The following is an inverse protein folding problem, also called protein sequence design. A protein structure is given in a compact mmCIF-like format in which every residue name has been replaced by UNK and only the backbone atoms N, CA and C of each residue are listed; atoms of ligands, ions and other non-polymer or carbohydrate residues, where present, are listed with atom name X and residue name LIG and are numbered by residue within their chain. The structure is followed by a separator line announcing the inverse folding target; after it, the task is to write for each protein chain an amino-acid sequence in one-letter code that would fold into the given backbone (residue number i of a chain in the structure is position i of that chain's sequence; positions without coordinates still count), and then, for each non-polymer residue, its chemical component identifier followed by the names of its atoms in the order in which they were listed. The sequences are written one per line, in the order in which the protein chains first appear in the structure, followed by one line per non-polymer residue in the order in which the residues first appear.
data_IF_507226239213
#
_entry.id   IF_507226239213
#
_cell.length_a   1.000
_cell.length_b   1.000
_cell.length_c   1.000
_cell.angle_alpha   90.00
_cell.angle_beta   90.00
_cell.angle_gamma   90.00
#
_symmetry.space_group_name_H-M   'P 1'
#
loop_
_entity.id
_entity.type
_entity.pdbx_description
1 polymer ?
#
# COMPACT_ATOMS: atom_id res chain seq x y z
N UNK A 1 -4.66 29.25 4.30
CA UNK A 1 -4.45 27.95 4.11
C UNK A 1 -5.63 26.91 3.69
N UNK A 2 -5.79 26.28 2.98
CA UNK A 2 -6.79 25.50 2.85
C UNK A 2 -6.41 23.48 3.51
N UNK A 3 -7.46 23.33 4.06
CA UNK A 3 -6.92 21.76 3.90
C UNK A 3 -7.53 20.54 2.60
N UNK A 4 -6.40 20.03 2.19
CA UNK A 4 -6.49 18.78 1.63
C UNK A 4 -6.61 17.56 1.97
N UNK A 5 -7.44 16.72 1.83
CA UNK A 5 -7.12 15.59 2.30
C UNK A 5 -6.98 13.81 1.02
N UNK A 6 -5.79 13.20 1.34
CA UNK A 6 -5.14 12.37 0.20
C UNK A 6 -6.08 11.14 1.12
N UNK A 7 -7.28 10.73 0.52
CA UNK A 7 -7.66 8.94 0.62
C UNK A 7 -6.74 8.17 -0.34
N UNK A 8 -6.00 7.16 0.83
CA UNK A 8 -5.40 6.43 -0.70
C UNK A 8 -6.05 5.08 -0.05
N UNK A 9 -6.44 4.64 -0.79
CA UNK A 9 -6.67 3.17 -1.48
C UNK A 9 -5.66 1.84 -0.89
N UNK A 10 -5.03 1.97 0.04
CA UNK A 10 -3.78 0.99 0.18
C UNK A 10 -3.72 0.83 2.26
N UNK A 11 -3.68 -0.79 1.80
CA UNK A 11 -3.41 -1.29 3.08
C UNK A 11 -1.83 -0.96 3.87
N UNK A 12 -1.93 -0.02 4.24
CA UNK A 12 -0.54 0.42 4.91
C UNK A 12 -0.36 0.46 6.62
N UNK A 13 0.51 0.03 6.93
CA UNK A 13 1.19 0.36 8.25
C UNK A 13 1.85 1.54 8.25
N UNK A 14 1.34 2.11 9.67
CA UNK A 14 1.49 3.95 9.88
C UNK A 14 2.94 4.01 9.52
N UNK A 15 3.68 3.65 10.07
CA UNK A 15 5.40 3.70 9.24
C UNK A 15 5.44 3.46 7.97
N UNK A 16 4.96 2.40 7.63
CA UNK A 16 5.10 2.65 5.90
C UNK A 16 4.18 3.80 5.45
N UNK A 17 3.32 4.19 5.73
CA UNK A 17 2.60 5.33 4.82
C UNK A 17 3.41 6.56 5.34
N UNK A 18 3.97 6.13 6.32
CA UNK A 18 4.89 7.62 6.56
C UNK A 18 6.05 7.32 5.60
N UNK A 19 6.86 6.75 5.27
CA UNK A 19 7.96 6.04 5.15
C UNK A 19 7.71 6.85 2.95
N UNK A 20 6.63 5.87 3.01
CA UNK A 20 6.64 6.11 1.50
C UNK A 20 5.51 7.15 1.01
N UNK A 21 4.56 8.02 1.62
CA UNK A 21 3.96 8.87 1.26
C UNK A 21 4.36 10.65 2.43
N UNK A 22 4.49 10.14 3.29
CA UNK A 22 4.09 11.26 4.32
C UNK A 22 5.39 12.23 4.43
N UNK A 23 6.32 11.39 4.32
CA UNK A 23 7.98 12.19 4.61
C UNK A 23 8.14 12.71 2.91
N UNK A 24 8.01 11.76 1.84
CA UNK A 24 7.97 12.51 0.85
C UNK A 24 7.57 13.51 0.55
N UNK A 25 6.39 13.50 0.64
CA UNK A 25 5.01 14.83 0.55
C UNK A 25 5.44 15.88 1.56
N UNK A 26 5.47 15.58 2.63
CA UNK A 26 6.42 16.87 3.35
C UNK A 26 7.20 17.10 2.69
N UNK A 27 8.67 17.04 2.54
CA UNK A 27 9.77 17.49 1.55
C UNK A 27 9.61 18.09 0.75
N UNK A 28 8.63 17.81 -0.30
CA UNK A 28 8.24 18.49 -1.72
C UNK A 28 7.34 19.71 -1.46
N UNK A 29 6.46 19.55 -0.05
CA UNK A 29 5.83 20.90 0.03
C UNK A 29 6.60 21.88 0.73
N UNK A 30 7.33 21.62 1.35
CA UNK A 30 8.49 22.22 2.30
C UNK A 30 9.72 23.03 1.26
N UNK A 31 9.79 22.42 0.71
CA UNK A 31 11.03 22.58 -0.73
C UNK A 31 9.98 23.53 -1.57
N UNK A 32 8.96 23.54 -2.15
CA UNK A 32 8.44 23.99 -2.77
C UNK A 32 7.74 25.41 -2.06
N UNK A 33 7.33 25.33 -0.79
CA UNK A 33 6.64 26.60 0.05
C UNK A 33 5.50 26.64 -0.45
N UNK A 34 4.76 25.50 0.11
CA UNK A 34 3.47 25.53 -0.46
C UNK A 34 2.53 24.87 0.27
N UNK A 35 3.09 24.20 1.29
CA UNK A 35 2.28 23.98 2.10
C UNK A 35 3.00 23.16 3.51
N UNK A 36 2.37 22.05 4.08
CA UNK A 36 2.55 21.17 5.56
C UNK A 36 1.81 20.33 5.37
N UNK A 37 2.29 19.15 6.18
CA UNK A 37 1.42 17.85 6.13
C UNK A 37 1.26 18.15 7.86
N UNK A 38 -0.06 17.84 8.09
CA UNK A 38 -0.61 17.89 9.37
C UNK A 38 -1.41 16.95 10.44
N UNK A 39 -1.33 15.51 9.64
CA UNK A 39 -2.07 14.44 10.19
C UNK A 39 -2.14 13.30 9.15
N UNK A 40 -2.39 12.17 9.97
CA UNK A 40 -2.89 11.46 8.73
C UNK A 40 -3.58 9.94 9.62
N UNK A 41 -4.61 9.29 9.33
CA UNK A 41 -4.76 8.48 9.68
C UNK A 41 -5.36 7.10 9.17
N UNK A 42 -5.69 5.61 9.47
CA UNK A 42 -5.24 4.55 8.89
C UNK A 42 -7.00 4.35 9.68
N UNK A 43 -7.73 3.44 8.92
CA UNK A 43 -9.20 3.07 9.25
C UNK A 43 -8.78 1.08 9.20
N UNK A 44 -9.07 0.90 10.56
CA UNK A 44 -9.04 -0.83 10.16
C UNK A 44 -10.18 -1.34 10.01
N UNK A 45 -10.15 -2.88 9.26
CA UNK A 45 -11.63 -3.65 9.61
C UNK A 45 -11.75 -3.96 11.40
N UNK A 46 -12.46 -4.38 11.38
CA UNK A 46 -12.68 -5.34 13.27
C UNK A 46 -11.77 -6.45 13.09
N UNK A 47 -10.99 -7.05 12.04
CA UNK A 47 -10.27 -8.06 11.93
C UNK A 47 -8.51 -7.23 12.66
N UNK A 48 -8.44 -5.82 12.66
CA UNK A 48 -7.76 -4.98 12.95
C UNK A 48 -6.60 -4.96 11.81
N UNK A 49 -6.84 -6.00 10.64
CA UNK A 49 -6.52 -5.66 9.32
C UNK A 49 -6.68 -3.90 8.44
N UNK A 50 -5.81 -3.41 7.99
CA UNK A 50 -5.75 -2.18 7.58
C UNK A 50 -6.66 -2.15 6.09
N UNK A 51 -8.18 -1.33 6.80
CA UNK A 51 -8.22 -1.12 5.25
C UNK A 51 -8.03 -0.12 4.05
N UNK A 52 -8.01 1.12 4.59
CA UNK A 52 -7.14 2.02 3.86
C UNK A 52 -6.29 3.53 5.17
N UNK A 53 -5.87 4.25 3.89
CA UNK A 53 -5.22 5.44 5.37
C UNK A 53 -5.17 6.49 4.48
N UNK A 54 -5.41 7.78 5.13
CA UNK A 54 -5.23 8.99 4.75
C UNK A 54 -4.35 10.07 5.36
N UNK A 55 -3.84 11.17 4.55
CA UNK A 55 -3.27 12.15 5.10
C UNK A 55 -3.71 13.41 4.67
N UNK A 56 -3.52 13.89 5.26
CA UNK A 56 -4.19 15.66 5.88
C UNK A 56 -3.14 16.76 5.64
N UNK A 57 -2.94 17.60 4.58
CA UNK A 57 -1.95 18.57 4.35
C UNK A 57 -2.44 19.81 4.53
N UNK A 58 -2.33 21.00 5.02
CA UNK A 58 -2.39 22.04 5.08
C UNK A 58 -2.05 23.00 3.52
N UNK A 59 -2.51 23.60 3.23
CA UNK A 59 -1.63 24.23 1.32
C UNK A 59 -2.29 25.43 1.16
N UNK A 60 -1.12 26.25 0.83
CA UNK A 60 -1.70 27.81 -0.14
C UNK A 60 -2.69 27.76 -0.82
N UNK A 61 -3.86 28.33 -1.06
CA UNK A 61 -4.87 28.39 -1.41
C UNK A 61 -4.72 28.76 -2.88
N UNK A 62 -4.09 29.13 -2.93
CA UNK A 62 -2.90 29.78 -4.67
C UNK A 62 -2.46 28.63 -5.13
N UNK A 63 -1.77 28.16 -4.87
CA UNK A 63 -1.41 26.79 -5.22
C UNK A 63 -2.25 24.90 -4.73
N UNK A 64 -3.21 25.09 -4.59
CA UNK A 64 -4.28 24.27 -5.07
C UNK A 64 -4.18 23.26 -6.00
N UNK A 65 -4.23 23.76 -6.57
CA UNK A 65 -4.34 23.16 -8.59
C UNK A 65 -3.03 23.02 -8.97
N UNK A 66 -1.87 22.86 -8.51
CA UNK A 66 -0.52 22.40 -8.46
C UNK A 66 -0.56 21.32 -7.89
N UNK A 67 -0.68 21.42 -6.67
CA UNK A 67 -0.68 20.25 -5.27
C UNK A 67 -1.59 19.04 -5.50
N UNK A 68 -2.58 19.02 -6.34
CA UNK A 68 -3.86 18.80 -7.15
C UNK A 68 -2.82 17.97 -7.71
N UNK A 69 -2.14 18.83 -9.13
CA UNK A 69 -1.63 17.72 -10.17
C UNK A 69 -0.44 17.15 -9.55
N UNK A 70 0.31 17.68 -8.86
CA UNK A 70 1.55 16.97 -8.28
C UNK A 70 0.86 15.66 -8.06
N UNK A 71 0.33 15.73 -7.38
CA UNK A 71 -0.35 13.81 -6.52
C UNK A 71 -1.05 13.44 -7.56
N UNK A 72 -1.77 14.16 -8.81
CA UNK A 72 -2.26 12.99 -9.29
C UNK A 72 -1.05 12.15 -10.54
N UNK A 73 0.28 13.28 -10.50
CA UNK A 73 1.38 12.23 -10.93
C UNK A 73 1.76 11.18 -10.48
N UNK A 74 1.64 10.74 -9.57
CA UNK A 74 2.40 10.13 -8.62
C UNK A 74 1.71 8.64 -9.02
N UNK A 75 2.61 7.69 -9.46
CA UNK A 75 2.24 6.38 -10.11
C UNK A 75 1.39 5.44 -9.17
N UNK A 76 2.75 5.55 -8.22
CA UNK A 76 2.87 4.53 -6.77
C UNK A 76 1.18 4.73 -6.24
N UNK A 77 0.62 5.78 -6.22
CA UNK A 77 -1.07 5.86 -5.74
C UNK A 77 -1.54 4.80 -5.78
N UNK A 78 -2.53 3.72 -5.54
CA UNK A 78 -3.54 2.59 -5.99
C UNK A 78 -4.65 3.06 -6.31
N UNK A 79 -5.51 2.62 -7.59
CA UNK A 79 -7.00 2.56 -7.55
C UNK A 79 -7.80 2.57 -6.68
N UNK A 80 -8.67 3.75 -6.94
CA UNK A 80 -9.71 3.92 -6.03
C UNK A 80 -9.17 5.08 -4.41
N UNK A 81 -7.85 5.50 -4.93
CA UNK A 81 -7.85 6.48 -3.91
C UNK A 81 -8.67 7.79 -4.65
N UNK A 82 -8.08 8.71 -3.40
CA UNK A 82 -9.20 10.20 -3.82
C UNK A 82 -8.47 11.23 -3.11
N UNK A 83 -8.63 12.75 -3.63
CA UNK A 83 -8.27 13.65 -3.22
C UNK A 83 -9.59 14.86 -2.72
N UNK A 84 -9.77 15.10 -1.32
CA UNK A 84 -11.17 16.04 -0.83
C UNK A 84 -10.26 17.36 -0.45
N UNK A 85 -11.13 17.92 -0.83
CA UNK A 85 -10.53 19.62 -0.75
C UNK A 85 -12.43 20.46 -0.43
N UNK A 86 -12.69 19.89 0.61
CA UNK A 86 -13.95 20.91 1.04
C UNK A 86 -14.92 20.23 0.55
N UNK A 87 -16.08 20.88 -0.24
CA UNK A 87 -17.23 19.91 -1.03
C UNK A 87 -16.45 19.40 -2.44
N UNK A 88 -15.23 19.56 -3.41
CA UNK A 88 -14.54 18.93 -3.97
C UNK A 88 -14.34 17.80 -3.61
N UNK A 89 -14.31 16.32 -4.22
CA UNK A 89 -13.59 15.25 -4.32
C UNK A 89 -13.41 14.69 -5.79
N UNK A 90 -12.05 14.37 -6.01
CA UNK A 90 -11.62 13.74 -7.62
C UNK A 90 -10.56 12.84 -7.85
N UNK A 91 -10.95 11.60 -8.38
CA UNK A 91 -10.23 10.65 -7.81
C UNK A 91 -8.61 9.85 -8.87
N UNK A 92 -8.25 9.71 -8.03
CA UNK A 92 -6.54 9.76 -7.99
C UNK A 92 -6.08 8.25 -8.11
N UNK A 93 -4.59 7.95 -8.79
CA UNK A 93 -4.23 6.54 -8.30
C UNK A 93 -4.02 6.01 -9.77
N UNK A 94 -3.37 5.45 -10.23
CA UNK A 94 -3.59 3.93 -10.73
C UNK A 94 -2.24 2.46 -10.93
N UNK A 95 -2.04 2.44 -9.86
CA UNK A 95 -0.90 1.40 -9.65
C UNK A 95 -2.26 0.27 -9.11
N UNK A 96 -2.13 -0.88 -9.50
CA UNK A 96 -3.33 -2.08 -9.46
C UNK A 96 -2.41 -2.68 -7.85
N UNK A 97 -3.08 -3.21 -7.23
CA UNK A 97 -2.80 -4.24 -5.88
C UNK A 97 -2.89 -5.65 -5.86
N UNK A 98 -2.31 -6.34 -5.16
CA UNK A 98 -2.45 -7.89 -5.31
C UNK A 98 -1.77 -7.55 -3.60
N UNK A 99 -2.69 -8.11 -2.69
CA UNK A 99 -2.81 -8.91 -1.99
C UNK A 99 -2.08 -10.54 -1.50
N UNK A 100 -1.61 -11.20 -0.83
CA UNK A 100 -0.92 -12.70 -0.95
C UNK A 100 -1.14 -12.76 0.76
N UNK A 101 -2.12 -13.57 0.86
CA UNK A 101 -2.71 -14.03 2.45
C UNK A 101 -1.96 -15.61 2.87
N UNK A 102 -1.01 -15.81 3.92
CA UNK A 102 -0.56 -16.60 3.96
C UNK A 102 -1.38 -17.39 5.02
N UNK A 103 -1.31 -18.42 5.17
CA UNK A 103 -2.25 -19.37 6.29
C UNK A 103 -1.24 -19.29 7.75
N UNK A 104 -1.18 -18.68 8.54
CA UNK A 104 -0.64 -18.74 9.65
C UNK A 104 -1.23 -19.97 11.28
N UNK A 105 -1.81 -20.45 10.68
CA UNK A 105 -2.41 -21.37 12.01
C UNK A 105 -2.10 -22.86 11.69
N UNK A 106 -2.55 -23.32 10.26
CA UNK A 106 -3.02 -24.80 9.73
C UNK A 106 -2.25 -25.51 9.58
N UNK A 107 -0.98 -24.79 8.82
CA UNK A 107 0.18 -25.74 8.65
C UNK A 107 0.87 -26.60 9.70
N UNK A 108 1.64 -27.88 9.34
CA UNK A 108 2.62 -28.29 10.22
C UNK A 108 3.60 -27.43 11.01
N UNK A 109 3.45 -27.75 12.08
CA UNK A 109 4.46 -26.81 13.13
C UNK A 109 5.90 -26.81 12.75
N UNK A 110 6.23 -27.80 11.80
CA UNK A 110 7.75 -27.89 11.42
C UNK A 110 7.60 -26.96 10.37
N UNK A 111 6.32 -26.85 9.35
CA UNK A 111 6.70 -25.38 8.02
C UNK A 111 7.09 -24.56 9.20
N UNK A 112 6.79 -23.79 9.74
CA UNK A 112 6.81 -22.72 10.22
C UNK A 112 8.00 -22.47 10.77
N UNK A 113 8.38 -23.51 11.75
CA UNK A 113 9.74 -23.43 12.36
C UNK A 113 11.22 -23.88 11.61
N UNK A 114 11.09 -23.86 10.24
CA UNK A 114 11.71 -24.40 8.69
C UNK A 114 12.15 -23.83 8.04
N UNK A 115 11.10 -22.68 7.80
CA UNK A 115 11.07 -21.81 6.99
C UNK A 115 10.86 -20.38 7.51
N UNK A 116 11.24 -19.04 6.60
CA UNK A 116 11.68 -18.03 6.97
C UNK A 116 10.35 -16.84 6.03
N UNK A 117 9.63 -16.46 6.36
CA UNK A 117 8.51 -15.45 5.56
C UNK A 117 9.84 -14.39 5.04
N UNK A 118 10.74 -13.81 5.30
CA UNK A 118 11.34 -12.87 5.20
C UNK A 118 12.50 -13.69 3.28
N UNK A 119 12.48 -14.97 3.79
CA UNK A 119 12.99 -15.42 2.29
C UNK A 119 12.09 -15.36 1.70
N UNK A 120 10.86 -15.80 1.78
CA UNK A 120 9.57 -16.23 1.19
C UNK A 120 9.78 -14.28 0.17
N UNK A 121 9.28 -13.38 0.97
CA UNK A 121 8.85 -12.27 0.79
C UNK A 121 10.29 -12.12 -0.58
N UNK A 122 11.67 -12.12 0.15
CA UNK A 122 12.44 -12.37 -0.89
C UNK A 122 12.25 -12.62 -2.24
N UNK A 123 11.61 -13.75 -2.17
CA UNK A 123 11.64 -14.68 -3.44
C UNK A 123 10.54 -14.12 -4.27
N UNK A 124 9.56 -13.57 -3.64
CA UNK A 124 8.31 -13.28 -4.64
C UNK A 124 8.48 -11.79 -5.18
N UNK A 125 9.62 -10.82 -3.90
CA UNK A 125 10.38 -9.69 -4.64
C UNK A 125 11.07 -9.45 -5.53
N UNK A 126 12.01 -10.79 -6.03
CA UNK A 126 12.71 -10.99 -6.87
C UNK A 126 12.02 -11.83 -8.59
N UNK A 127 10.64 -12.23 -7.84
CA UNK A 127 9.90 -12.91 -8.90
C UNK A 127 9.27 -11.85 -9.51
N UNK A 128 8.23 -10.64 -9.13
CA UNK A 128 7.44 -9.59 -9.57
C UNK A 128 8.65 -8.73 -10.14
N UNK A 129 9.91 -8.55 -9.88
CA UNK A 129 10.85 -7.51 -10.56
C UNK A 129 10.85 -6.25 -9.84
N UNK A 130 10.19 -5.41 -11.86
CA UNK A 130 10.46 -4.14 -11.67
C UNK A 130 8.56 -3.83 -11.84
N UNK A 131 7.80 -4.93 -12.08
CA UNK A 131 6.70 -4.95 -12.34
C UNK A 131 5.53 -4.54 -11.26
N UNK A 132 6.37 -4.64 -9.64
CA UNK A 132 5.39 -3.77 -8.52
C UNK A 132 6.36 -4.31 -7.27
N UNK A 133 6.25 -3.52 -6.17
CA UNK A 133 6.44 -3.87 -4.92
C UNK A 133 6.02 -4.19 -3.84
N UNK A 134 6.53 -4.81 -2.90
CA UNK A 134 5.85 -4.27 -1.14
C UNK A 134 5.91 -3.62 -0.55
N UNK A 135 4.55 -2.99 -0.45
CA UNK A 135 4.18 -1.38 0.47
C UNK A 135 4.51 -2.10 2.06
N UNK A 136 3.64 -2.89 2.20
CA UNK A 136 3.53 -3.12 3.46
C UNK A 136 2.87 -4.71 3.67
N UNK A 137 2.51 -5.21 5.03
CA UNK A 137 1.89 -6.33 5.64
C UNK A 137 0.83 -5.88 6.51
N UNK A 138 0.49 -7.00 6.73
CA UNK A 138 -0.41 -7.19 8.39
C UNK A 138 -0.46 -8.85 9.14
N UNK A 139 -0.32 -8.68 10.03
CA UNK A 139 -0.33 -10.09 10.95
C UNK A 139 -1.48 -10.11 11.67
N UNK A 140 -1.86 -11.15 11.03
CA UNK A 140 -3.59 -11.40 12.06
C UNK A 140 -3.23 -12.49 13.12
N UNK A 141 -4.30 -13.06 13.83
CA UNK A 141 -4.60 -14.40 14.34
C UNK A 141 -4.78 -15.64 13.66
N UNK A 142 -4.74 -15.70 12.24
CA UNK A 142 -4.69 -16.58 11.58
C UNK A 142 -4.10 -16.35 10.25
N UNK A 143 -3.79 -15.17 9.86
CA UNK A 143 -3.40 -15.01 8.17
C UNK A 143 -2.09 -13.95 8.51
N UNK A 144 -1.18 -13.98 7.65
CA UNK A 144 -0.13 -13.07 7.15
C UNK A 144 -0.96 -12.68 5.87
N UNK A 145 -1.20 -11.45 5.69
CA UNK A 145 -1.33 -10.80 4.54
C UNK A 145 0.35 -9.87 4.38
N UNK A 146 0.35 -10.47 3.00
CA UNK A 146 1.67 -9.17 2.14
C UNK A 146 0.95 -8.35 1.02
N UNK A 147 1.19 -7.07 1.39
CA UNK A 147 0.49 -6.59 -0.17
C UNK A 147 1.63 -5.80 -0.96
N UNK A 148 1.00 -6.06 -2.06
CA UNK A 148 1.95 -5.49 -3.39
C UNK A 148 1.23 -4.41 -3.91
N UNK A 149 2.39 -3.83 -4.78
CA UNK A 149 1.59 -2.71 -5.47
C UNK A 149 2.03 -2.61 -6.84
N UNK A 150 1.52 -2.44 -7.96
CA UNK A 150 2.89 -2.26 -9.16
C UNK A 150 2.04 -1.97 -10.57
N UNK A 151 1.82 -1.74 -11.84
CA UNK A 151 1.36 -1.41 -12.49
C UNK A 151 -0.19 -2.26 -13.24
N UNK A 152 0.20 -3.63 -12.42
CA UNK A 152 -0.81 -4.52 -13.48
C UNK A 152 -1.05 -6.05 -12.22
N UNK A 153 -1.96 -5.97 -11.82
CA UNK A 153 -2.42 -6.93 -10.93
C UNK A 153 -2.02 -8.34 -11.31
N UNK A 154 -2.63 -8.69 -12.83
CA UNK A 154 -2.56 -9.70 -13.68
C UNK A 154 -0.95 -10.04 -14.42
N UNK A 155 0.03 -9.46 -13.98
CA UNK A 155 1.47 -9.13 -14.35
C UNK A 155 2.29 -9.63 -13.20
N UNK A 156 1.77 -9.36 -11.77
CA UNK A 156 2.60 -9.42 -10.40
C UNK A 156 1.74 -10.92 -10.11
N UNK A 157 0.72 -11.51 -10.36
CA UNK A 157 0.17 -12.64 -9.94
C UNK A 157 0.83 -13.98 -11.32
N UNK A 158 0.95 -13.50 -11.96
CA UNK A 158 1.47 -14.30 -12.80
C UNK A 158 3.03 -14.27 -12.36
N UNK A 159 3.57 -13.54 -12.29
CA UNK A 159 5.10 -13.65 -12.03
C UNK A 159 5.53 -14.19 -10.30
N UNK A 160 4.66 -13.96 -9.77
CA UNK A 160 4.66 -15.14 -8.46
C UNK A 160 4.12 -16.54 -8.30
N UNK A 161 3.66 -17.06 -9.41
CA UNK A 161 3.01 -18.08 -9.23
C UNK A 161 3.99 -19.21 -9.09
N UNK A 162 5.14 -19.54 -9.67
CA UNK A 162 6.12 -20.60 -9.45
C UNK A 162 6.27 -20.30 -8.20
N UNK A 163 6.43 -19.08 -7.43
CA UNK A 163 7.07 -19.13 -5.54
C UNK A 163 5.55 -19.78 -5.03
N UNK A 164 4.48 -19.48 -5.41
CA UNK A 164 3.61 -19.89 -4.83
C UNK A 164 3.17 -21.60 -4.53
N UNK A 165 3.13 -21.80 -5.62
CA UNK A 165 3.05 -23.38 -6.27
C UNK A 165 3.92 -24.05 -5.38
N UNK A 166 5.39 -23.45 -4.97
CA UNK A 166 5.93 -24.48 -4.83
C UNK A 166 6.86 -23.81 -3.08
N UNK A 167 6.85 -23.40 -2.73
CA UNK A 167 7.06 -22.77 -1.30
C UNK A 167 6.19 -23.38 -0.09
N UNK A 168 6.30 -24.05 0.63
CA UNK A 168 5.73 -24.58 1.73
C UNK A 168 4.78 -23.44 2.14
N UNK A 169 5.45 -22.60 2.42
CA UNK A 169 4.57 -21.45 3.87
C UNK A 169 3.45 -20.27 2.86
N UNK A 170 3.18 -20.72 1.02
CA UNK A 170 2.51 -20.82 0.83
C UNK A 170 1.40 -21.99 0.28
N UNK A 171 1.33 -23.11 1.08
CA UNK A 171 -0.07 -23.74 1.58
C UNK A 171 -1.16 -23.28 1.68
N UNK A 172 -1.85 -23.53 1.25
CA UNK A 172 -3.65 -22.78 1.71
C UNK A 172 -3.73 -21.41 1.98
N UNK A 173 -2.52 -20.95 0.74
CA UNK A 173 -2.25 -19.61 0.66
C UNK A 173 -3.64 -18.93 -0.42
N UNK A 174 -3.84 -17.17 -0.58
CA UNK A 174 -4.76 -16.83 -1.39
C UNK A 174 -4.33 -15.76 -2.12
N UNK A 175 -4.57 -15.30 -2.92
CA UNK A 175 -4.60 -14.11 -4.13
C UNK A 175 -5.48 -13.19 -3.61
N UNK A 176 -5.74 -11.89 -3.97
CA UNK A 176 -6.94 -11.06 -3.68
C UNK A 176 -6.40 -9.76 -4.68
N UNK A 177 -7.12 -9.29 -5.52
CA UNK A 177 -7.10 -8.03 -5.93
C UNK A 177 -7.56 -6.82 -5.03
N UNK A 178 -6.75 -5.85 -4.24
CA UNK A 178 -7.15 -5.01 -3.73
C UNK A 178 -6.86 -3.55 -3.76
N UNK A 179 -6.43 -2.66 -5.41
CA UNK A 179 -6.44 -1.98 -6.18
C UNK A 179 -6.45 -2.17 -7.55
#
# INVERSE_FOLDING_TARGET
MITLIIELNAKLQPIHRVEMFEEPLEKALQEADVGELVGGGTLQLITGEIKNCDIELSIKEDEKERVISFIQRIKIIPKGSKIICGETTASIGSAEGMAIYLNGTDLPSEIYQTNDVNELISCLEDAIGEKGHMYSWWEGSKETALYFYGQSFNEMKEAVKSVISTHPLCNMSRIEQIA
#
